data_IF_450324149235
#
_entry.id   IF_450324149235
#
_cell.length_a   1.000
_cell.length_b   1.000
_cell.length_c   1.000
_cell.angle_alpha   90.00
_cell.angle_beta   90.00
_cell.angle_gamma   90.00
#
_symmetry.space_group_name_H-M   'P 1'
#
loop_
_entity.id
_entity.type
_entity.pdbx_description
1 polymer ?
#
# COMPACT_ATOMS: atom_id res chain seq x y z
N UNK A 1 -1.16 13.68 -11.16
CA UNK A 1 -1.45 12.47 -10.29
C UNK A 1 -1.43 12.40 -8.64
N UNK A 2 -0.36 13.32 -8.57
CA UNK A 2 0.16 13.63 -6.86
C UNK A 2 -1.46 13.88 -6.40
N UNK A 3 -1.53 15.47 -6.96
CA UNK A 3 -3.12 15.97 -6.88
C UNK A 3 -4.41 14.98 -6.28
N UNK A 4 -4.55 14.28 -7.29
CA UNK A 4 -5.58 13.22 -7.24
C UNK A 4 -5.04 12.10 -6.40
N UNK A 5 -3.93 11.64 -6.02
CA UNK A 5 -3.36 10.22 -5.33
C UNK A 5 -4.17 10.34 -3.73
N UNK A 6 -3.85 11.51 -3.12
CA UNK A 6 -4.10 11.66 -1.68
C UNK A 6 -5.85 11.94 -1.81
N UNK A 7 -6.16 12.40 -2.72
CA UNK A 7 -7.93 12.61 -2.29
C UNK A 7 -8.15 11.10 -2.41
N UNK A 8 -8.05 10.42 -3.45
CA UNK A 8 -8.41 9.20 -3.39
C UNK A 8 -8.29 8.41 -2.52
N UNK A 9 -6.84 8.42 -1.56
CA UNK A 9 -6.52 7.57 -0.58
C UNK A 9 -7.04 7.93 0.64
N UNK A 10 -7.53 9.28 1.21
CA UNK A 10 -8.46 9.94 1.74
C UNK A 10 -9.69 9.40 1.89
N UNK A 11 -10.34 9.27 0.44
CA UNK A 11 -11.69 9.02 0.30
C UNK A 11 -11.63 7.24 -0.02
N UNK A 12 -10.34 6.80 -0.16
CA UNK A 12 -10.67 4.79 0.60
C UNK A 12 -10.85 4.61 1.90
N UNK A 13 -9.82 5.34 2.25
CA UNK A 13 -9.78 5.25 4.04
C UNK A 13 -10.90 5.56 4.53
N UNK A 14 -11.44 7.09 4.07
CA UNK A 14 -13.14 6.98 4.55
C UNK A 14 -14.32 6.02 4.48
N UNK A 15 -14.07 5.44 2.82
CA UNK A 15 -15.11 4.07 2.85
C UNK A 15 -14.45 2.84 3.44
N UNK A 16 -13.48 2.72 3.83
CA UNK A 16 -12.72 1.55 4.23
C UNK A 16 -13.28 1.45 6.12
N UNK A 17 -12.88 2.88 6.60
CA UNK A 17 -13.10 3.02 8.48
C UNK A 17 -14.86 2.96 8.69
N UNK A 18 -15.65 3.60 7.57
CA UNK A 18 -16.96 3.50 7.32
C UNK A 18 -18.28 2.07 7.60
N UNK A 19 -16.91 1.32 6.37
CA UNK A 19 -17.35 -0.04 6.07
C UNK A 19 -17.18 -0.96 7.15
N UNK A 20 -15.61 -0.53 7.74
CA UNK A 20 -15.52 -1.81 9.16
C UNK A 20 -16.27 -0.94 9.98
N UNK A 21 -16.59 -0.30 10.38
CA UNK A 21 -17.23 0.70 11.64
C UNK A 21 -18.51 -0.33 12.01
N UNK A 22 -19.73 -0.23 10.28
CA UNK A 22 -20.90 -0.87 10.57
C UNK A 22 -20.89 -2.47 10.23
N UNK A 23 -19.85 -2.81 10.03
CA UNK A 23 -19.72 -4.51 10.09
C UNK A 23 -19.29 -4.84 11.33
N UNK A 24 -18.33 -4.09 12.13
CA UNK A 24 -18.41 -4.14 13.68
C UNK A 24 -19.08 -4.11 14.92
N UNK A 25 -20.45 -3.89 14.02
CA UNK A 25 -21.58 -3.04 14.76
C UNK A 25 -22.73 -4.06 14.07
N UNK A 26 -22.63 -4.78 13.20
CA UNK A 26 -23.55 -5.75 12.54
C UNK A 26 -23.44 -7.03 13.24
N UNK A 27 -22.26 -7.43 13.03
CA UNK A 27 -21.83 -8.95 13.70
C UNK A 27 -21.12 -9.18 15.26
N UNK A 28 -22.10 -10.25 15.82
CA UNK A 28 -21.13 -10.33 16.90
C UNK A 28 -19.98 -11.02 16.81
N UNK A 29 -18.55 -10.82 17.16
CA UNK A 29 -17.50 -11.09 16.84
C UNK A 29 -16.20 -11.22 17.97
N UNK A 30 -15.99 -12.50 17.73
CA UNK A 30 -14.83 -12.87 18.87
C UNK A 30 -13.87 -12.11 18.56
N UNK A 31 -13.24 -12.02 17.26
CA UNK A 31 -12.17 -11.23 16.70
C UNK A 31 -12.40 -10.46 15.30
N UNK A 32 -11.58 -9.30 15.43
CA UNK A 32 -11.82 -8.73 13.73
C UNK A 32 -10.71 -7.77 13.74
N UNK A 33 -10.25 -7.38 12.27
CA UNK A 33 -8.87 -6.42 12.32
C UNK A 33 -9.67 -5.83 11.10
N UNK A 34 -8.73 -4.63 11.45
CA UNK A 34 -8.52 -3.51 10.21
C UNK A 34 -7.14 -3.79 10.13
N UNK A 35 -7.09 -3.83 8.54
CA UNK A 35 -5.85 -3.11 7.66
C UNK A 35 -6.07 -2.00 7.13
N UNK A 36 -4.89 -1.03 6.48
CA UNK A 36 -5.26 -0.07 5.65
C UNK A 36 -3.36 0.59 5.43
N UNK A 37 -3.24 0.55 4.09
CA UNK A 37 -2.11 0.76 3.67
C UNK A 37 -1.91 2.19 3.22
N UNK A 38 -3.47 3.12 3.46
CA UNK A 38 -2.98 4.51 2.87
C UNK A 38 -2.05 5.24 3.48
N UNK A 39 -1.65 5.28 4.66
CA UNK A 39 -0.19 5.97 5.55
C UNK A 39 1.03 5.31 4.90
N UNK A 40 0.94 4.28 4.57
CA UNK A 40 2.71 3.59 3.66
C UNK A 40 2.52 4.66 2.49
N UNK A 41 1.65 4.56 1.38
CA UNK A 41 1.63 5.33 -0.02
C UNK A 41 1.86 6.65 0.17
N UNK A 42 0.57 7.63 1.13
CA UNK A 42 0.92 8.78 1.36
C UNK A 42 2.53 9.26 1.89
N UNK A 43 2.89 8.36 2.70
CA UNK A 43 4.46 8.47 3.11
C UNK A 43 5.24 8.44 2.39
N UNK A 44 5.23 7.60 1.64
CA UNK A 44 6.26 7.91 0.45
C UNK A 44 6.00 8.50 -0.36
N UNK A 45 4.91 9.42 -0.64
CA UNK A 45 4.44 10.59 -1.86
C UNK A 45 5.30 11.71 -0.82
N UNK A 46 4.31 12.41 0.20
CA UNK A 46 3.95 13.54 1.02
C UNK A 46 4.60 13.66 2.23
N UNK A 47 5.89 12.84 2.42
CA UNK A 47 6.27 12.72 4.02
C UNK A 47 7.94 14.29 3.50
N UNK A 48 7.36 15.15 4.46
CA UNK A 48 8.03 16.63 4.51
C UNK A 48 9.01 16.68 5.47
N UNK A 49 9.87 17.74 5.53
CA UNK A 49 10.62 18.13 6.72
C UNK A 49 9.44 18.71 7.73
N UNK A 50 9.59 18.80 8.78
CA UNK A 50 8.70 19.89 9.63
C UNK A 50 9.03 21.13 9.51
N UNK A 51 8.10 22.01 9.07
CA UNK A 51 8.77 23.31 8.76
C UNK A 51 8.58 23.71 7.20
N UNK A 52 8.58 22.20 6.60
CA UNK A 52 8.88 22.24 4.80
C UNK A 52 7.35 23.25 4.16
N UNK A 53 7.38 24.45 3.59
CA UNK A 53 6.70 24.80 2.92
C UNK A 53 6.37 24.23 1.82
N UNK A 54 4.76 23.03 1.71
CA UNK A 54 4.26 22.19 0.67
C UNK A 54 2.91 23.01 0.24
N UNK A 55 2.28 22.73 -0.54
CA UNK A 55 0.73 23.02 -0.97
C UNK A 55 0.30 21.59 -0.69
N UNK A 56 1.37 20.80 0.09
CA UNK A 56 0.89 18.77 0.17
C UNK A 56 1.00 19.08 1.78
N UNK A 57 1.17 20.03 2.31
CA UNK A 57 1.64 20.03 4.08
C UNK A 57 0.77 19.50 5.02
N UNK A 58 -0.33 19.37 4.85
CA UNK A 58 -1.60 19.00 5.05
C UNK A 58 -2.29 17.57 4.96
N UNK A 59 -1.23 16.79 3.68
CA UNK A 59 -1.95 15.50 3.44
C UNK A 59 -1.82 14.46 4.56
N UNK A 60 -0.24 14.42 5.15
CA UNK A 60 -0.32 13.50 6.07
C UNK A 60 -1.11 13.33 7.49
N UNK A 61 -0.77 14.61 8.10
CA UNK A 61 -2.12 15.44 9.28
C UNK A 61 -3.09 15.26 9.05
N UNK A 62 -3.74 15.33 7.92
CA UNK A 62 -5.16 15.16 7.52
C UNK A 62 -5.58 13.78 7.63
N UNK A 63 -4.78 12.76 6.84
CA UNK A 63 -4.74 11.26 7.06
C UNK A 63 -5.02 11.30 8.48
N UNK A 64 -3.92 11.46 9.11
CA UNK A 64 -4.00 11.24 11.19
C UNK A 64 -5.08 11.33 11.83
N UNK A 65 -5.90 12.92 11.25
CA UNK A 65 -7.10 13.43 11.83
C UNK A 65 -8.30 12.68 11.67
N UNK A 66 -8.50 11.65 10.00
CA UNK A 66 -9.51 10.70 9.81
C UNK A 66 -9.35 9.52 10.53
N UNK A 67 -8.08 9.10 11.18
CA UNK A 67 -7.69 7.80 11.60
C UNK A 67 -8.07 8.02 12.81
N UNK A 68 -7.56 8.66 13.35
CA UNK A 68 -8.30 9.29 14.79
C UNK A 68 -9.67 9.42 15.61
N UNK A 69 -10.23 9.65 14.01
CA UNK A 69 -11.81 9.85 14.11
C UNK A 69 -12.05 8.46 14.61
N UNK A 70 -11.93 7.84 13.67
CA UNK A 70 -12.20 6.49 13.62
C UNK A 70 -11.99 5.63 14.85
N UNK A 71 -10.40 5.61 15.11
CA UNK A 71 -9.76 5.32 16.41
C UNK A 71 -10.68 5.68 17.82
N UNK A 72 -11.28 6.99 17.96
CA UNK A 72 -12.63 7.33 18.56
C UNK A 72 -13.38 6.23 18.83
N UNK A 73 -13.96 6.33 17.52
CA UNK A 73 -15.24 5.30 17.74
C UNK A 73 -15.19 3.93 17.74
N UNK A 74 -14.21 3.65 17.56
CA UNK A 74 -13.76 1.70 17.57
C UNK A 74 -13.72 1.70 19.04
N UNK A 75 -13.04 2.58 19.78
CA UNK A 75 -12.64 2.88 21.57
C UNK A 75 -13.56 2.58 22.28
N UNK A 76 -14.47 3.59 21.68
CA UNK A 76 -15.85 3.84 22.40
C UNK A 76 -16.72 2.68 22.35
N UNK A 77 -17.25 2.17 21.24
CA UNK A 77 -17.54 0.58 21.10
C UNK A 77 -16.94 -0.46 21.86
N UNK A 78 -15.14 -0.87 21.29
CA UNK A 78 -14.67 -1.54 22.32
C UNK A 78 -15.09 -1.94 23.91
N UNK A 79 -14.90 -0.42 24.52
CA UNK A 79 -15.47 -0.12 25.98
C UNK A 79 -16.43 -0.56 26.26
N UNK A 80 -17.41 -0.27 25.34
CA UNK A 80 -18.81 -0.58 26.01
C UNK A 80 -19.51 -2.03 25.64
N UNK A 81 -18.61 -2.98 24.72
CA UNK A 81 -18.43 -4.43 24.66
C UNK A 81 -17.69 -4.91 25.57
N UNK A 82 -16.55 -4.65 26.30
CA UNK A 82 -15.46 -5.24 26.78
C UNK A 82 -14.23 -5.89 26.00
N UNK A 83 -14.32 -5.53 25.10
CA UNK A 83 -13.43 -5.52 23.99
C UNK A 83 -12.10 -4.95 24.07
N UNK A 84 -10.71 -5.53 23.90
CA UNK A 84 -9.38 -4.87 24.30
C UNK A 84 -9.23 -4.33 22.34
N UNK A 85 -8.38 -3.06 22.40
CA UNK A 85 -8.57 -2.43 21.50
C UNK A 85 -7.04 -2.73 20.88
N UNK A 86 -6.09 -2.93 19.88
CA UNK A 86 -4.65 -2.87 19.75
C UNK A 86 -4.61 -2.55 18.39
N UNK A 87 -3.60 -1.24 18.51
CA UNK A 87 -3.30 -0.50 17.19
C UNK A 87 -1.71 -1.07 17.11
N UNK A 88 -1.54 -1.34 16.20
CA UNK A 88 0.08 -1.39 15.45
C UNK A 88 0.27 -1.32 14.28
N UNK A 89 1.52 -0.63 14.01
CA UNK A 89 1.97 -0.45 12.96
C UNK A 89 3.07 -1.71 12.75
N UNK A 90 3.61 -2.44 11.68
CA UNK A 90 4.73 -3.02 11.33
C UNK A 90 5.94 -2.16 10.46
N UNK A 91 5.87 -1.07 10.45
CA UNK A 91 6.76 0.07 10.97
C UNK A 91 6.63 1.49 10.69
N UNK A 92 7.82 2.00 10.63
CA UNK A 92 7.69 3.74 10.77
C UNK A 92 7.77 4.52 9.75
N UNK A 93 7.93 5.62 9.72
CA UNK A 93 8.69 6.43 8.45
C UNK A 93 9.60 7.58 8.99
N UNK A 94 10.23 7.64 8.21
CA UNK A 94 11.39 8.96 7.80
C UNK A 94 11.70 9.65 6.70
N UNK A 95 12.32 10.46 7.01
CA UNK A 95 12.66 11.54 5.23
C UNK A 95 13.68 10.76 4.51
N UNK A 96 13.54 10.07 3.43
CA UNK A 96 14.03 9.45 2.36
C UNK A 96 15.70 10.70 1.94
N UNK A 97 16.92 10.37 1.69
CA UNK A 97 17.63 11.56 1.67
C UNK A 97 17.42 11.61 0.35
N UNK A 98 18.00 13.27 -0.45
CA UNK A 98 17.43 14.05 -1.72
C UNK A 98 18.15 12.91 -2.83
N UNK A 99 19.65 12.49 -2.61
CA UNK A 99 20.21 11.47 -3.49
C UNK A 99 19.23 10.25 -3.84
N UNK A 100 18.60 10.03 -3.09
CA UNK A 100 18.10 8.90 -3.30
C UNK A 100 16.56 9.00 -3.82
N UNK A 101 15.98 10.03 -3.20
CA UNK A 101 14.64 10.42 -4.29
C UNK A 101 14.55 10.14 -5.61
N UNK A 102 14.89 9.60 -5.97
CA UNK A 102 14.71 9.26 -8.08
C UNK A 102 13.12 8.93 -8.28
N UNK A 103 12.76 9.61 -9.25
CA UNK A 103 11.31 9.84 -9.91
C UNK A 103 11.82 8.43 -10.55
N UNK A 104 10.39 7.84 -10.86
CA UNK A 104 10.27 6.23 -11.09
C UNK A 104 9.06 6.31 -12.22
N UNK A 105 9.11 5.76 -13.26
CA UNK A 105 8.20 5.27 -14.27
C UNK A 105 7.46 4.18 -13.86
N UNK A 106 6.40 3.99 -14.23
CA UNK A 106 5.42 2.62 -14.19
C UNK A 106 4.62 2.41 -15.37
N UNK A 107 4.50 1.35 -15.49
CA UNK A 107 3.64 1.27 -16.65
C UNK A 107 2.38 1.22 -16.48
N UNK A 108 1.42 2.80 -17.11
CA UNK A 108 0.15 2.69 -17.38
C UNK A 108 -0.58 1.76 -17.68
N UNK A 109 -1.19 0.80 -17.28
CA UNK A 109 -1.32 -1.01 -17.78
C UNK A 109 -2.81 -0.34 -18.07
N UNK A 110 -3.45 0.28 -17.88
CA UNK A 110 -4.74 0.60 -18.25
C UNK A 110 -4.93 1.26 -19.65
N UNK A 111 -3.93 2.08 -19.97
CA UNK A 111 -4.09 2.76 -20.73
C UNK A 111 -3.47 2.22 -21.90
N UNK A 112 -2.39 1.22 -21.32
CA UNK A 112 -2.06 0.69 -22.85
C UNK A 112 -2.50 -0.56 -23.08
N UNK A 113 -3.18 -0.99 -21.92
CA UNK A 113 -3.99 -2.41 -22.56
C UNK A 113 -5.60 -1.55 -23.28
N UNK A 114 -6.13 -0.43 -23.11
CA UNK A 114 -7.09 0.07 -24.01
C UNK A 114 -7.10 0.17 -25.46
N UNK A 115 -5.34 1.38 -25.44
CA UNK A 115 -4.48 1.02 -26.78
C UNK A 115 -4.40 0.53 -27.41
N UNK A 116 -3.95 -0.63 -27.07
CA UNK A 116 -3.06 -1.49 -27.59
C UNK A 116 -4.97 -2.81 -27.89
N UNK A 117 -5.93 -2.51 -27.49
CA UNK A 117 -7.01 -3.56 -27.87
C UNK A 117 -7.15 -4.65 -26.82
N UNK A 118 -6.30 -4.78 -26.08
CA UNK A 118 -5.43 -6.09 -25.13
C UNK A 118 -6.98 -6.10 -23.93
N UNK A 119 -7.74 -5.23 -23.54
CA UNK A 119 -8.20 -4.65 -21.77
C UNK A 119 -8.96 -5.64 -21.73
N UNK A 120 -9.62 -6.59 -22.01
CA UNK A 120 -10.56 -7.48 -21.63
C UNK A 120 -9.76 -9.44 -21.83
N UNK A 121 -8.49 -9.32 -22.65
CA UNK A 121 -8.16 -10.15 -22.54
C UNK A 121 -6.44 -10.68 -21.77
N UNK A 122 -5.97 -9.45 -21.46
CA UNK A 122 -5.03 -9.59 -20.26
C UNK A 122 -4.91 -9.10 -19.32
N UNK A 123 -4.13 -9.11 -17.90
CA UNK A 123 -4.19 -8.51 -16.87
C UNK A 123 -2.91 -8.10 -16.65
N UNK A 124 -2.45 -6.98 -15.80
CA UNK A 124 -1.09 -6.48 -15.58
C UNK A 124 -1.12 -6.44 -13.98
N UNK A 125 0.05 -6.91 -13.32
CA UNK A 125 0.47 -7.27 -12.13
C UNK A 125 1.71 -6.49 -11.87
N UNK A 126 1.56 -5.35 -11.07
CA UNK A 126 3.17 -4.76 -10.79
C UNK A 126 3.92 -5.54 -9.57
N UNK A 127 5.41 -5.28 -10.26
CA UNK A 127 6.20 -5.95 -9.24
C UNK A 127 7.68 -5.09 -9.39
N UNK A 128 7.70 -4.22 -8.26
CA UNK A 128 9.02 -3.62 -8.41
C UNK A 128 8.97 -2.57 -9.56
N UNK A 129 9.74 -2.79 -10.44
CA UNK A 129 9.75 -1.74 -11.22
C UNK A 129 9.67 -2.74 -12.91
N UNK A 130 9.06 -3.52 -12.90
CA UNK A 130 8.06 -4.51 -13.50
C UNK A 130 6.93 -4.82 -13.39
N UNK A 131 6.03 -5.02 -14.69
CA UNK A 131 4.45 -5.56 -14.59
C UNK A 131 4.56 -7.00 -15.35
N UNK A 132 4.18 -7.74 -14.54
CA UNK A 132 3.74 -9.16 -15.06
C UNK A 132 2.38 -9.35 -15.62
N UNK A 133 2.34 -9.48 -16.89
CA UNK A 133 1.08 -9.58 -17.65
C UNK A 133 0.82 -11.17 -18.01
N UNK A 134 -0.37 -11.50 -17.90
CA UNK A 134 -0.99 -12.36 -18.14
C UNK A 134 -2.51 -12.69 -19.29
N UNK A 135 -2.87 -13.73 -19.47
CA UNK A 135 -4.28 -13.49 -19.94
C UNK A 135 -4.99 -14.32 -18.64
N UNK A 136 -6.18 -13.03 -18.41
CA UNK A 136 -7.30 -13.58 -17.86
C UNK A 136 -7.94 -14.97 -18.14
N UNK A 137 -8.29 -15.70 -17.35
CA UNK A 137 -8.89 -17.06 -17.35
C UNK A 137 -9.88 -17.42 -18.51
N UNK A 138 -10.75 -16.39 -18.66
CA UNK A 138 -11.67 -16.90 -19.59
C UNK A 138 -11.42 -16.16 -21.05
N UNK A 139 -10.25 -15.45 -21.14
CA UNK A 139 -9.65 -14.53 -22.71
C UNK A 139 -9.80 -15.81 -23.39
N UNK A 140 -9.85 -15.29 -24.92
CA UNK A 140 -9.85 -16.05 -25.99
C UNK A 140 -8.78 -15.55 -27.15
N UNK A 141 -8.19 -14.48 -26.24
CA UNK A 141 -6.70 -13.94 -26.51
C UNK A 141 -5.54 -14.69 -26.52
N UNK A 142 -4.79 -14.18 -27.34
CA UNK A 142 -3.35 -14.52 -27.22
C UNK A 142 -2.02 -13.74 -26.80
N UNK A 143 -1.24 -13.82 -25.69
CA UNK A 143 -0.70 -13.89 -24.85
C UNK A 143 0.71 -13.42 -25.79
N UNK A 144 0.69 -14.05 -27.31
CA UNK A 144 2.07 -13.68 -27.93
C UNK A 144 1.40 -12.72 -28.40
N UNK A 145 0.00 -13.02 -28.90
CA UNK A 145 0.02 -11.04 -29.83
C UNK A 145 -0.31 -10.10 -29.33
N UNK A 146 -0.40 -10.32 -27.53
CA UNK A 146 -0.21 -9.25 -26.88
C UNK A 146 1.65 -8.73 -26.70
N UNK A 147 2.34 -9.81 -26.69
CA UNK A 147 3.97 -9.45 -26.82
C UNK A 147 4.02 -8.46 -27.84
N UNK A 148 4.18 -9.59 -28.86
CA UNK A 148 4.07 -8.52 -30.93
C UNK A 148 3.55 -7.31 -30.67
N UNK A 149 2.31 -6.80 -29.71
CA UNK A 149 1.73 -5.92 -30.01
C UNK A 149 2.42 -4.79 -28.88
N UNK A 150 3.50 -5.09 -28.18
CA UNK A 150 4.78 -4.82 -27.40
C UNK A 150 5.77 -4.49 -27.68
N UNK A 151 5.91 -5.33 -28.09
CA UNK A 151 7.77 -4.98 -29.25
C UNK A 151 7.41 -4.24 -30.33
N UNK A 152 6.25 -4.04 -30.81
CA UNK A 152 5.98 -2.80 -31.87
C UNK A 152 6.15 -1.89 -31.35
N UNK A 153 5.92 -1.61 -29.87
CA UNK A 153 6.03 0.02 -29.30
C UNK A 153 7.39 1.14 -29.45
N UNK A 154 7.62 1.87 -30.13
CA UNK A 154 8.38 2.95 -30.42
C UNK A 154 8.22 4.01 -29.68
N UNK A 155 9.40 4.45 -28.73
CA UNK A 155 9.39 6.19 -28.39
C UNK A 155 10.34 6.81 -29.18
N UNK A 156 9.80 7.99 -29.86
CA UNK A 156 11.41 8.19 -30.38
C UNK A 156 11.78 7.53 -31.51
N UNK A 157 11.39 6.41 -31.90
CA UNK A 157 12.11 5.28 -33.11
C UNK A 157 12.38 4.35 -32.27
N UNK A 158 13.01 4.43 -30.79
CA UNK A 158 13.35 3.46 -29.91
C UNK A 158 12.46 2.93 -28.83
N UNK A 159 12.60 0.77 -28.92
CA UNK A 159 12.13 0.31 -28.08
C UNK A 159 11.35 0.76 -26.40
N UNK A 160 10.48 1.11 -26.30
CA UNK A 160 10.47 1.89 -25.20
C UNK A 160 9.80 0.84 -24.46
N UNK A 161 10.12 -0.65 -24.59
CA UNK A 161 10.07 -1.73 -23.45
C UNK A 161 11.02 -3.18 -23.74
N UNK A 162 11.87 -3.54 -22.21
CA UNK A 162 12.28 -5.18 -22.51
C UNK A 162 11.07 -6.04 -21.88
N UNK A 163 11.24 -6.95 -22.70
CA UNK A 163 10.25 -8.05 -22.21
C UNK A 163 10.75 -9.67 -21.85
N UNK A 164 10.49 -9.91 -21.23
CA UNK A 164 10.68 -11.60 -20.84
C UNK A 164 10.02 -12.51 -21.15
N UNK A 165 9.68 -13.35 -21.68
CA UNK A 165 8.39 -14.21 -22.32
C UNK A 165 8.95 -15.38 -21.59
N UNK A 166 7.74 -16.03 -20.98
CA UNK A 166 7.56 -17.25 -20.27
C UNK A 166 6.31 -18.20 -21.08
N UNK A 167 5.82 -18.95 -20.81
CA UNK A 167 4.68 -20.11 -21.58
C UNK A 167 2.70 -19.18 -20.83
N UNK A 168 3.27 -18.81 -19.45
CA UNK A 168 1.70 -18.37 -18.87
C UNK A 168 2.12 -17.02 -18.95
N UNK A 169 2.69 -16.26 -18.78
CA UNK A 169 3.52 -14.91 -18.48
C UNK A 169 3.93 -13.95 -19.40
N UNK A 170 4.09 -12.79 -19.29
CA UNK A 170 4.87 -11.65 -19.94
C UNK A 170 5.64 -11.09 -18.61
N UNK A 171 6.70 -10.74 -18.45
CA UNK A 171 7.48 -9.63 -17.63
C UNK A 171 8.12 -8.70 -18.43
N UNK A 172 7.12 -7.36 -18.47
CA UNK A 172 7.75 -6.03 -19.08
C UNK A 172 8.33 -5.17 -18.35
N UNK A 173 9.74 -4.46 -18.28
CA UNK A 173 9.74 -3.28 -17.95
C UNK A 173 10.50 -2.33 -18.89
N UNK A 174 10.28 -0.81 -18.29
CA UNK A 174 10.42 0.11 -19.49
C UNK A 174 11.93 0.27 -19.46
N UNK A 175 12.65 0.55 -20.42
CA UNK A 175 13.65 1.32 -21.14
C UNK A 175 13.97 2.51 -20.68
N UNK A 176 14.75 2.49 -19.77
CA UNK A 176 14.50 4.48 -19.06
C UNK A 176 15.89 4.95 -19.80
N UNK A 177 15.65 4.93 -20.98
CA UNK A 177 16.40 6.04 -22.34
C UNK A 177 15.80 7.20 -22.52
N UNK A 178 14.47 7.31 -21.80
CA UNK A 178 13.87 8.25 -22.31
C UNK A 178 14.31 10.17 -21.28
N UNK A 179 14.55 9.61 -20.48
CA UNK A 179 14.39 10.61 -19.26
C UNK A 179 13.32 11.29 -18.87
N UNK A 180 12.93 12.28 -18.50
CA UNK A 180 11.61 12.96 -17.60
C UNK A 180 11.13 13.55 -18.73
N UNK A 181 11.11 13.14 -20.05
CA UNK A 181 10.49 14.23 -21.10
C UNK A 181 9.15 13.42 -21.23
N UNK A 182 8.02 14.22 -21.07
CA UNK A 182 6.88 13.40 -21.30
C UNK A 182 6.05 13.56 -21.98
N UNK A 183 6.55 14.08 -22.88
CA UNK A 183 5.93 14.73 -24.31
C UNK A 183 6.19 14.45 -25.56
N UNK A 184 7.22 13.17 -25.29
CA UNK A 184 7.97 12.33 -26.51
C UNK A 184 6.78 11.46 -27.05
N UNK A 185 6.59 11.39 -28.15
CA UNK A 185 5.87 10.81 -28.83
C UNK A 185 6.31 8.85 -29.15
N UNK A 186 5.34 8.14 -28.99
CA UNK A 186 5.34 7.05 -28.76
C UNK A 186 4.44 6.16 -29.70
N UNK A 187 4.67 5.13 -30.71
CA UNK A 187 4.31 4.92 -32.11
C UNK A 187 3.99 3.58 -31.51
N UNK A 188 2.42 3.33 -31.65
CA UNK A 188 1.61 2.00 -31.34
C UNK A 188 1.86 0.93 -32.69
N UNK A 189 1.59 0.25 -32.45
CA UNK A 189 1.38 -1.13 -33.73
C UNK A 189 0.06 -0.89 -34.43
N UNK A 190 -1.24 0.13 -34.13
CA UNK A 190 -2.52 0.51 -34.75
C UNK A 190 -1.97 1.82 -35.76
N UNK A 191 -0.85 2.29 -35.54
CA UNK A 191 -0.95 3.46 -36.36
C UNK A 191 -1.01 4.52 -35.96
N UNK A 192 -1.53 4.59 -34.74
CA UNK A 192 -1.64 5.73 -33.57
C UNK A 192 -0.46 6.18 -32.98
N UNK A 193 -0.08 7.51 -33.09
CA UNK A 193 0.77 8.09 -32.37
C UNK A 193 0.51 8.35 -30.93
N UNK A 194 0.66 8.33 -29.90
CA UNK A 194 0.35 9.18 -28.40
C UNK A 194 1.52 9.44 -27.63
N UNK A 195 1.23 10.30 -26.56
CA UNK A 195 2.38 10.65 -25.65
C UNK A 195 2.50 10.13 -24.63
N UNK A 196 3.68 10.28 -24.46
CA UNK A 196 4.51 9.27 -23.74
C UNK A 196 4.12 8.69 -22.32
N UNK A 197 3.09 10.02 -21.84
CA UNK A 197 2.64 10.04 -20.39
C UNK A 197 1.36 9.80 -20.74
N UNK A 198 0.52 9.01 -21.86
CA UNK A 198 -0.04 8.60 -22.23
C UNK A 198 -0.09 7.27 -21.62
N UNK A 199 1.09 6.39 -21.33
CA UNK A 199 1.70 4.60 -21.93
C UNK A 199 2.26 4.64 -20.60
N UNK A 200 2.98 5.75 -19.90
CA UNK A 200 4.10 5.68 -18.76
C UNK A 200 3.50 6.78 -17.68
N UNK A 201 3.02 6.26 -16.39
CA UNK A 201 3.12 6.97 -15.20
C UNK A 201 4.03 7.76 -15.13
N UNK A 202 4.95 9.04 -14.67
CA UNK A 202 5.99 9.69 -14.17
C UNK A 202 5.32 10.34 -12.89
N UNK A 203 5.96 9.10 -11.76
CA UNK A 203 5.89 8.92 -10.27
C UNK A 203 6.90 10.00 -9.61
N UNK A 204 6.77 11.27 -8.86
CA UNK A 204 7.33 11.47 -7.87
C UNK A 204 8.12 11.11 -7.60
N UNK A 205 10.06 10.98 -7.22
CA UNK A 205 10.78 10.06 -6.05
C UNK A 205 9.67 10.33 -4.97
N UNK A 206 10.04 8.79 -4.39
CA UNK A 206 9.49 9.02 -3.11
C UNK A 206 10.61 9.89 -1.97
N UNK A 207 9.72 11.10 -1.41
CA UNK A 207 9.97 11.83 -0.43
C UNK A 207 10.61 11.10 1.36
N UNK A 208 9.32 10.11 1.71
CA UNK A 208 9.36 8.85 2.71
C UNK A 208 10.23 7.98 2.07
N UNK A 209 10.82 6.98 3.55
CA UNK A 209 11.08 6.07 3.73
C UNK A 209 10.58 4.75 4.80
N UNK A 210 10.39 3.51 5.19
CA UNK A 210 10.32 3.04 5.98
C UNK A 210 11.34 3.19 7.34
N UNK A 211 10.74 3.24 7.86
CA UNK A 211 12.08 3.55 9.37
C UNK A 211 12.23 2.09 10.16
N UNK A 212 12.73 1.65 10.50
CA UNK A 212 12.56 0.48 11.34
C UNK A 212 13.23 0.70 12.78
N UNK A 213 13.48 1.61 13.25
CA UNK A 213 13.67 2.09 14.50
C UNK A 213 12.15 2.90 14.96
N UNK A 214 11.27 2.70 14.53
CA UNK A 214 10.02 4.08 14.69
C UNK A 214 8.66 2.91 14.37
N UNK A 215 7.49 3.77 15.38
CA UNK A 215 6.55 2.23 15.19
C UNK A 215 5.72 2.87 15.93
N UNK A 216 4.29 2.19 15.88
CA UNK A 216 3.19 2.47 16.91
C UNK A 216 2.84 1.30 16.92
N UNK A 217 2.49 1.34 18.29
CA UNK A 217 2.29 0.01 19.43
C UNK A 217 1.06 0.92 20.79
N UNK A 218 -0.05 0.43 20.36
CA UNK A 218 -0.90 0.77 21.81
C UNK A 218 -1.73 -0.62 22.31
N UNK A 219 -1.84 -0.25 23.12
CA UNK A 219 -3.14 -1.26 23.89
C UNK A 219 -3.92 -0.89 24.89
N UNK A 220 -5.51 -1.28 24.58
CA UNK A 220 -5.88 -0.61 25.56
C UNK A 220 -7.06 -1.52 25.50
N UNK A 221 -7.62 -1.75 26.87
CA UNK A 221 -8.95 -2.99 27.30
C UNK A 221 -8.94 -2.99 28.85
N UNK A 222 -9.95 -4.10 28.91
CA UNK A 222 -10.13 -4.42 30.46
C UNK A 222 -8.63 -5.21 31.21
N UNK A 223 -8.02 -5.91 30.56
CA UNK A 223 -6.88 -6.42 31.13
C UNK A 223 -5.67 -5.85 31.46
N UNK A 224 -5.77 -4.72 30.33
CA UNK A 224 -4.50 -3.55 29.87
C UNK A 224 -4.20 -2.91 31.22
N UNK A 225 -2.90 -2.52 31.87
CA UNK A 225 -2.60 -1.65 32.63
C UNK A 225 -2.41 0.09 31.68
N UNK A 226 -2.76 0.85 32.99
CA UNK A 226 -3.23 2.37 32.50
C UNK A 226 -2.18 3.38 32.24
N UNK A 227 -1.64 3.78 31.41
CA UNK A 227 -0.28 4.68 31.86
C UNK A 227 0.93 3.64 31.22
N UNK A 228 0.91 2.11 31.12
CA UNK A 228 2.20 1.66 30.96
C UNK A 228 2.83 2.43 29.45
N UNK A 229 4.04 2.22 29.56
CA UNK A 229 5.04 2.47 28.44
C UNK A 229 6.42 1.30 28.66
N UNK A 230 6.92 1.19 27.54
CA UNK A 230 7.87 0.33 27.09
C UNK A 230 8.04 0.50 25.79
N UNK A 231 9.46 0.71 25.63
CA UNK A 231 10.25 0.60 24.37
C UNK A 231 10.97 -0.63 23.56
N UNK A 232 10.51 -1.88 24.34
CA UNK A 232 11.25 -2.99 23.94
C UNK A 232 9.79 -3.84 23.80
N UNK A 233 9.22 -3.93 22.56
CA UNK A 233 8.11 -4.30 21.94
C UNK A 233 8.87 -4.56 20.17
N UNK A 234 8.45 -5.43 19.83
CA UNK A 234 8.62 -5.86 18.19
C UNK A 234 7.28 -6.18 17.64
N UNK A 235 6.90 -6.26 15.95
CA UNK A 235 5.38 -6.32 15.58
C UNK A 235 5.31 -8.28 16.13
N UNK A 236 6.46 -8.70 15.89
CA UNK A 236 6.44 -9.99 16.56
C UNK A 236 5.70 -10.77 17.57
N UNK A 237 5.75 -9.74 18.76
CA UNK A 237 4.94 -9.47 19.59
C UNK A 237 3.51 -9.19 20.19
N UNK A 238 2.91 -8.84 19.38
CA UNK A 238 1.90 -8.69 18.89
C UNK A 238 0.91 -9.46 18.61
N UNK A 239 0.93 -10.84 17.68
CA UNK A 239 0.49 -11.90 17.81
C UNK A 239 0.24 -12.98 19.39
N UNK A 240 1.36 -13.42 19.57
CA UNK A 240 1.37 -14.40 20.82
C UNK A 240 0.18 -13.47 21.87
N UNK A 241 0.62 -11.84 22.01
CA UNK A 241 -0.19 -11.43 22.97
C UNK A 241 -1.99 -11.54 22.72
N UNK A 242 -2.36 -11.60 21.35
CA UNK A 242 -3.61 -10.96 20.85
C UNK A 242 -3.86 -12.90 21.42
N UNK A 243 -3.29 -14.04 21.10
CA UNK A 243 -3.69 -15.71 21.74
C UNK A 243 -3.94 -15.70 22.74
N UNK A 244 -3.05 -15.11 23.28
CA UNK A 244 -2.91 -15.17 25.11
C UNK A 244 -3.98 -14.41 25.91
N UNK A 245 -4.91 -13.01 25.16
CA UNK A 245 -5.72 -12.48 25.52
C UNK A 245 -7.25 -13.31 25.24
N UNK A 246 -6.89 -14.35 24.34
CA UNK A 246 -8.25 -14.55 23.52
C UNK A 246 -8.00 -16.21 24.33
N UNK A 247 -7.35 -16.41 25.62
CA UNK A 247 -7.02 -17.58 26.03
C UNK A 247 -6.69 -19.14 25.01
N UNK A 248 -5.52 -18.48 23.74
CA UNK A 248 -5.73 -19.45 22.77
C UNK A 248 -4.07 -20.04 23.26
N UNK A 249 -3.89 -21.71 22.48
CA UNK A 249 -2.68 -22.04 22.66
C UNK A 249 -1.83 -21.27 21.41
N UNK A 250 -0.46 -20.90 22.00
CA UNK A 250 0.23 -20.25 21.46
C UNK A 250 1.26 -21.19 20.59
N UNK A 251 1.61 -21.46 18.93
CA UNK A 251 2.08 -22.42 18.69
C UNK A 251 3.46 -22.00 18.79
N UNK A 252 4.81 -23.14 18.98
CA UNK A 252 5.86 -22.92 19.13
C UNK A 252 7.05 -22.50 18.19
N UNK A 253 6.07 -22.41 16.85
CA UNK A 253 6.92 -21.60 15.41
C UNK A 253 6.96 -20.63 15.55
N UNK A 254 6.03 -20.06 15.98
CA UNK A 254 6.06 -18.22 16.08
C UNK A 254 6.63 -17.62 16.91
N UNK A 255 7.47 -16.76 16.35
CA UNK A 255 8.12 -15.62 16.66
C UNK A 255 7.76 -14.39 17.89
N UNK A 256 8.27 -13.98 18.74
CA UNK A 256 7.99 -13.16 19.75
C UNK A 256 7.67 -13.51 21.31
N UNK A 257 6.96 -13.03 21.80
CA UNK A 257 6.71 -13.15 23.31
C UNK A 257 5.35 -12.55 23.70
N UNK A 258 4.60 -13.19 24.73
CA UNK A 258 3.34 -12.52 25.01
C UNK A 258 3.97 -11.35 26.42
N UNK A 259 3.52 -10.09 25.83
CA UNK A 259 3.60 -8.79 26.22
C UNK A 259 3.27 -8.92 28.00
N UNK A 260 3.44 -9.90 28.93
CA UNK A 260 3.10 -9.90 30.06
C UNK A 260 2.88 -8.64 31.14
N UNK A 261 3.85 -8.08 30.83
CA UNK A 261 4.30 -6.80 31.51
C UNK A 261 3.44 -5.67 31.55
N UNK A 262 2.66 -6.16 30.64
CA UNK A 262 1.14 -4.70 30.25
C UNK A 262 -0.27 -5.11 30.99
N UNK A 263 -0.24 -6.39 31.53
CA UNK A 263 -1.19 -6.59 31.80
C UNK A 263 -1.56 -6.73 33.73
N UNK A 264 -3.14 -6.44 33.90
CA UNK A 264 -3.03 -6.27 35.33
C UNK A 264 -2.64 -7.34 35.89
N UNK A 265 -2.23 -7.15 37.37
CA UNK A 265 -1.80 -8.27 38.29
C UNK A 265 -2.66 -9.24 38.64
N UNK A 266 -3.75 -9.59 37.77
CA UNK A 266 -4.90 -10.58 38.74
C UNK A 266 -5.28 -11.30 37.37
N UNK A 267 -5.10 -11.38 36.24
CA UNK A 267 -5.49 -12.11 35.37
C UNK A 267 -4.28 -13.25 34.56
N UNK A 268 -3.21 -13.55 34.41
CA UNK A 268 -2.89 -14.84 34.11
C UNK A 268 -3.03 -15.94 35.10
N UNK A 269 -4.19 -16.71 34.28
CA UNK A 269 -3.80 -18.23 34.77
C UNK A 269 -3.45 -19.09 33.64
#
# INVERSE_FOLDING_TARGET
MEERMHLLKELELIIHTNLYYRLLKKYSLDFSVFFDYSFDTLGHIYWRKKGEESRYSDVIPNTYRIIDNFVGKVNNYAKKNNFHLIICSDHGFELKEKKNQRSYRQINILNLLRELGFYYDVYGIYMTESVVFRLRPDSLGSLRDFETAIEAIRCEGVELFAIKSYENKLIIRINDVFGDNKSLKVDLPNKKTVSLDSIIDFNPGHTGSHSKDNGVFIFNGPHIKKGFRTKEITPYDVTPTILALCSQPIPSDIDGRVLKEMFKRKNLK
#
